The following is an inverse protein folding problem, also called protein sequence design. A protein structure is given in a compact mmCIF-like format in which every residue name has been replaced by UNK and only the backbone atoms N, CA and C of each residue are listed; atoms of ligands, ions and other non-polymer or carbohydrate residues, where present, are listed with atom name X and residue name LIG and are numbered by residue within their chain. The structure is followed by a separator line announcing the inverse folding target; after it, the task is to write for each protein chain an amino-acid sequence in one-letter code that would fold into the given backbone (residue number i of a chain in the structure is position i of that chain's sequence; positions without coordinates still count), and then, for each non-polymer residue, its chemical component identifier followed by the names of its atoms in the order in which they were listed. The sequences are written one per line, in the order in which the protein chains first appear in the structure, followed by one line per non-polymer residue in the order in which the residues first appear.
data_IF_300681001224
#
_entry.id   IF_300681001224
#
_cell.length_a   1.000
_cell.length_b   1.000
_cell.length_c   1.000
_cell.angle_alpha   90.00
_cell.angle_beta   90.00
_cell.angle_gamma   90.00
#
_symmetry.space_group_name_H-M   'P 1'
#
loop_
_entity.id
_entity.type
_entity.pdbx_description
1 polymer ?
#
# COMPACT_ATOMS: atom_id res chain seq x y z
N UNK A 1 -79.98 -19.34 -7.92
CA UNK A 1 -78.85 -19.63 -6.47
C UNK A 1 -77.34 -18.65 -6.30
N UNK A 2 -77.09 -17.64 -6.51
CA UNK A 2 -75.69 -17.12 -6.93
C UNK A 2 -75.27 -17.78 -5.13
N UNK A 3 -73.62 -18.20 -5.38
CA UNK A 3 -72.85 -18.60 -4.34
C UNK A 3 -71.69 -17.08 -5.12
N UNK A 4 -71.54 -16.37 -4.27
CA UNK A 4 -71.03 -14.96 -3.29
C UNK A 4 -69.13 -15.18 -2.95
N UNK A 5 -68.71 -14.91 -3.29
CA UNK A 5 -67.03 -15.35 -3.29
C UNK A 5 -66.35 -14.78 -1.93
N UNK A 6 -66.57 -15.63 -0.53
CA UNK A 6 -65.68 -15.30 0.39
C UNK A 6 -64.15 -15.44 0.35
N UNK A 7 -63.03 -15.66 -0.90
CA UNK A 7 -61.76 -15.53 -0.76
C UNK A 7 -61.10 -14.21 -0.61
N UNK A 8 -61.82 -13.02 -0.57
CA UNK A 8 -60.98 -12.25 -0.80
C UNK A 8 -60.68 -11.57 0.85
N UNK A 9 -61.33 -11.57 1.68
CA UNK A 9 -61.03 -10.92 3.00
C UNK A 9 -60.06 -12.02 3.87
N UNK A 10 -59.51 -13.15 3.79
CA UNK A 10 -58.54 -13.90 4.45
C UNK A 10 -56.99 -13.26 4.12
N UNK A 11 -57.09 -13.30 2.93
CA UNK A 11 -56.17 -12.72 2.10
C UNK A 11 -55.56 -10.85 2.24
N UNK A 12 -56.16 -10.29 2.70
CA UNK A 12 -56.01 -9.21 2.88
C UNK A 12 -55.61 -8.67 4.18
N UNK A 13 -56.44 -9.91 5.30
CA UNK A 13 -56.51 -9.76 6.48
C UNK A 13 -54.51 -10.35 6.64
N UNK A 14 -54.57 -11.17 6.06
CA UNK A 14 -53.05 -11.86 6.13
C UNK A 14 -51.72 -10.99 5.47
N UNK A 15 -52.26 -10.18 4.78
CA UNK A 15 -51.26 -8.99 4.23
C UNK A 15 -50.97 -8.18 5.05
N UNK A 16 -52.20 -7.25 5.81
CA UNK A 16 -52.07 -6.36 6.71
C UNK A 16 -51.35 -6.75 8.12
N UNK A 17 -51.69 -8.22 8.31
CA UNK A 17 -51.23 -8.75 9.79
C UNK A 17 -49.62 -8.47 9.16
N UNK A 18 -49.48 -8.96 8.13
CA UNK A 18 -47.70 -9.01 7.78
C UNK A 18 -47.06 -8.21 8.13
N UNK A 19 -47.82 -7.03 7.38
CA UNK A 19 -47.38 -5.07 7.41
C UNK A 19 -47.30 -4.51 8.28
N UNK A 20 -48.11 -5.15 9.40
CA UNK A 20 -48.04 -4.72 11.26
C UNK A 20 -46.48 -5.28 11.48
N UNK A 21 -45.96 -6.38 10.93
CA UNK A 21 -44.85 -7.28 11.49
C UNK A 21 -43.63 -6.63 10.78
N UNK A 22 -43.83 -5.76 9.85
CA UNK A 22 -43.13 -5.35 9.03
C UNK A 22 -41.82 -4.52 9.95
N UNK A 23 -40.85 -4.01 9.43
CA UNK A 23 -39.31 -3.73 9.89
C UNK A 23 -39.84 -1.76 9.67
N UNK A 24 -40.37 -1.83 8.59
CA UNK A 24 -40.80 -0.76 7.98
C UNK A 24 -42.18 -0.15 8.58
N UNK A 25 -42.81 -0.43 9.06
CA UNK A 25 -44.09 -0.41 9.63
C UNK A 25 -43.99 0.23 11.24
N UNK A 26 -42.74 -0.71 11.85
CA UNK A 26 -42.63 -0.34 13.41
C UNK A 26 -41.29 0.78 12.85
N UNK A 27 -40.41 0.86 12.37
CA UNK A 27 -39.62 2.08 11.80
C UNK A 27 -40.44 3.17 11.82
N UNK A 28 -41.44 3.19 10.93
CA UNK A 28 -42.45 4.22 10.66
C UNK A 28 -42.68 4.82 11.74
N UNK A 29 -44.31 3.58 12.75
CA UNK A 29 -44.32 4.37 13.90
C UNK A 29 -43.83 4.59 15.21
N UNK A 30 -42.88 3.84 15.38
CA UNK A 30 -41.62 4.41 16.38
C UNK A 30 -41.07 6.19 16.05
N UNK A 31 -41.16 6.29 14.49
CA UNK A 31 -40.53 6.96 14.41
C UNK A 31 -41.71 8.87 13.98
N UNK A 32 -42.76 8.26 14.33
CA UNK A 32 -44.17 8.90 13.85
C UNK A 32 -44.33 10.23 15.15
N UNK A 33 -43.73 10.17 15.83
CA UNK A 33 -43.49 11.24 16.99
C UNK A 33 -42.34 12.16 17.63
N UNK A 34 -41.63 11.08 17.16
CA UNK A 34 -39.48 11.53 17.43
C UNK A 34 -39.61 12.94 16.88
N UNK A 35 -38.84 14.18 17.40
CA UNK A 35 -38.73 15.45 16.68
C UNK A 35 -37.25 14.90 15.65
N UNK A 36 -37.05 15.38 14.80
CA UNK A 36 -35.83 15.20 14.34
C UNK A 36 -34.16 15.15 14.60
N UNK A 37 -33.54 14.47 14.74
CA UNK A 37 -32.39 14.65 15.20
C UNK A 37 -31.77 16.04 15.44
N UNK A 38 -31.48 17.29 16.68
CA UNK A 38 -31.18 18.38 16.13
C UNK A 38 -29.78 18.15 16.57
N UNK A 39 -28.59 18.71 15.08
CA UNK A 39 -27.18 18.86 15.66
C UNK A 39 -26.63 19.48 16.85
N UNK A 40 -25.99 18.61 18.19
CA UNK A 40 -25.78 19.61 18.89
C UNK A 40 -24.34 19.33 18.68
N UNK A 41 -23.99 21.13 19.09
CA UNK A 41 -22.10 21.40 18.78
C UNK A 41 -21.60 20.53 20.13
N UNK A 42 -20.68 19.99 19.74
CA UNK A 42 -20.08 20.13 21.02
C UNK A 42 -19.36 20.98 21.72
N UNK A 43 -19.16 20.81 23.17
CA UNK A 43 -18.84 21.61 23.60
C UNK A 43 -17.29 21.66 24.01
N UNK A 44 -16.69 22.56 24.26
CA UNK A 44 -15.02 22.43 24.39
C UNK A 44 -13.85 21.59 24.95
N UNK A 45 -14.53 21.03 26.13
CA UNK A 45 -14.67 20.23 27.07
C UNK A 45 -14.89 18.47 26.46
N UNK A 46 -15.75 18.85 25.79
CA UNK A 46 -16.21 17.13 24.74
C UNK A 46 -15.22 17.27 24.01
N UNK A 47 -15.03 17.98 23.29
CA UNK A 47 -14.00 17.79 21.88
C UNK A 47 -12.48 17.61 22.24
N UNK A 48 -12.14 18.69 23.77
CA UNK A 48 -10.84 18.32 24.22
C UNK A 48 -10.67 16.74 24.58
N UNK A 49 -11.83 16.37 25.19
CA UNK A 49 -11.80 14.79 25.62
C UNK A 49 -11.89 13.81 24.67
N UNK A 50 -12.52 13.88 23.60
CA UNK A 50 -12.54 13.41 22.51
C UNK A 50 -10.87 12.84 21.43
N UNK A 51 -10.23 14.80 21.61
CA UNK A 51 -9.14 14.58 20.54
C UNK A 51 -7.98 14.01 22.18
N UNK A 52 -8.05 13.91 23.36
CA UNK A 52 -7.42 13.19 24.57
C UNK A 52 -7.50 11.35 24.17
N UNK A 53 -8.94 11.03 23.83
CA UNK A 53 -9.28 9.72 23.40
C UNK A 53 -8.49 9.21 22.36
N UNK A 54 -7.83 10.05 21.37
CA UNK A 54 -7.77 9.97 20.19
C UNK A 54 -6.07 9.84 20.27
N UNK A 55 -5.55 11.04 21.14
CA UNK A 55 -3.88 10.46 21.81
C UNK A 55 -4.07 9.41 22.54
N UNK A 56 -5.19 9.26 23.02
CA UNK A 56 -4.78 7.32 23.62
C UNK A 56 -5.06 6.00 23.30
N UNK A 57 -5.36 6.13 21.92
CA UNK A 57 -4.97 5.48 20.28
C UNK A 57 -3.37 5.38 20.39
N UNK A 58 -2.24 5.03 21.22
CA UNK A 58 -1.00 4.76 20.72
C UNK A 58 -0.27 4.19 19.86
N UNK A 59 -1.73 3.42 18.73
CA UNK A 59 -1.28 2.96 17.43
C UNK A 59 -1.15 3.76 16.23
N UNK A 60 -1.68 4.72 16.29
CA UNK A 60 -2.47 5.39 14.44
C UNK A 60 -3.23 5.04 14.38
N UNK A 61 -4.67 4.35 15.05
CA UNK A 61 -5.46 4.03 14.75
C UNK A 61 -6.61 5.21 14.79
N UNK A 62 -7.82 4.71 13.80
CA UNK A 62 -8.80 5.86 13.63
C UNK A 62 -9.55 5.90 14.67
N UNK A 63 -10.03 7.00 15.53
CA UNK A 63 -11.13 7.34 16.35
C UNK A 63 -11.98 6.11 16.34
N UNK A 64 -12.06 5.43 15.17
CA UNK A 64 -13.57 4.10 15.01
C UNK A 64 -13.11 3.08 15.63
N UNK A 65 -11.87 2.51 15.73
CA UNK A 65 -11.16 1.66 15.96
C UNK A 65 -10.93 1.23 17.54
N UNK A 66 -11.54 2.14 18.44
CA UNK A 66 -11.26 2.42 19.61
C UNK A 66 -11.30 0.90 20.43
N UNK A 67 -12.33 -0.30 20.17
CA UNK A 67 -12.20 -1.78 20.25
C UNK A 67 -10.90 -2.50 19.66
N UNK A 68 -9.91 -1.70 19.05
CA UNK A 68 -8.60 -2.59 18.53
C UNK A 68 -8.97 -3.66 17.60
N UNK A 69 -10.29 -3.42 16.87
CA UNK A 69 -10.31 -4.13 15.75
C UNK A 69 -9.55 -4.20 14.65
N UNK A 70 -9.75 -4.62 13.64
CA UNK A 70 -9.00 -4.59 12.50
C UNK A 70 -9.01 -3.39 11.66
N UNK A 71 -7.67 -2.75 11.23
CA UNK A 71 -7.94 -1.43 10.59
C UNK A 71 -6.99 -1.66 9.28
N UNK A 72 -7.16 -1.08 8.00
CA UNK A 72 -6.06 -1.52 6.54
C UNK A 72 -5.87 -0.01 6.27
N UNK A 73 -4.57 -0.10 5.69
CA UNK A 73 -4.34 1.46 5.84
C UNK A 73 -3.53 1.28 4.22
N UNK A 74 -3.69 1.89 2.75
CA UNK A 74 -2.95 1.90 1.76
C UNK A 74 -1.83 2.78 1.53
N UNK A 75 -0.96 2.36 1.33
CA UNK A 75 0.29 3.27 1.78
C UNK A 75 0.60 3.80 0.26
N UNK A 76 0.76 5.17 -0.29
CA UNK A 76 0.85 5.72 -1.46
C UNK A 76 1.96 5.13 -2.30
N UNK A 77 1.91 4.23 -3.46
CA UNK A 77 2.94 4.37 -4.27
C UNK A 77 4.28 4.86 -4.59
N UNK A 78 3.64 6.44 -4.47
CA UNK A 78 4.50 7.29 -4.76
C UNK A 78 5.45 7.70 -3.53
N UNK A 79 5.35 7.31 -2.25
CA UNK A 79 5.75 7.44 -1.08
C UNK A 79 6.95 5.97 -1.14
N UNK A 80 6.19 5.16 -1.49
CA UNK A 80 7.08 3.80 -1.07
C UNK A 80 8.30 3.89 -2.43
N UNK A 81 7.68 4.46 -3.65
CA UNK A 81 8.90 4.72 -4.66
C UNK A 81 10.29 6.15 -3.77
N UNK A 82 9.45 6.96 -3.36
CA UNK A 82 10.55 8.27 -2.90
C UNK A 82 11.56 6.76 -1.82
N UNK A 83 10.62 6.68 -0.90
CA UNK A 83 11.67 5.89 -0.06
C UNK A 83 12.81 4.73 -0.27
N UNK A 84 12.04 3.72 -1.08
CA UNK A 84 12.92 3.01 -1.87
C UNK A 84 13.98 3.67 -2.72
N UNK A 85 14.05 4.74 -3.30
CA UNK A 85 14.82 5.13 -4.24
C UNK A 85 15.65 5.74 -3.18
N UNK A 86 15.82 6.48 -2.27
CA UNK A 86 16.37 7.02 -1.31
C UNK A 86 17.32 5.63 -0.28
N UNK A 87 16.67 4.30 0.31
CA UNK A 87 17.18 3.80 0.33
C UNK A 87 18.35 2.63 -0.95
N UNK A 88 17.94 2.80 -2.38
CA UNK A 88 19.11 2.22 -2.90
C UNK A 88 19.87 3.43 -3.28
N UNK A 89 19.56 4.24 -3.16
CA UNK A 89 20.53 6.18 -3.36
C UNK A 89 21.89 5.57 -2.43
N UNK A 90 21.16 5.14 -0.85
CA UNK A 90 22.06 4.95 -0.03
C UNK A 90 23.72 3.80 0.22
N UNK A 91 22.98 2.85 -0.88
CA UNK A 91 23.23 1.78 -1.37
C UNK A 91 24.61 2.05 -2.33
N UNK A 92 24.40 2.57 -3.03
CA UNK A 92 25.05 3.93 -3.88
C UNK A 92 26.85 3.88 -3.21
N UNK A 93 27.15 4.13 -2.02
CA UNK A 93 27.93 4.81 -1.38
C UNK A 93 29.23 3.57 -0.98
N UNK A 94 28.31 2.18 -0.39
CA UNK A 94 28.92 1.00 -0.26
C UNK A 94 29.27 0.33 -1.26
N UNK A 95 29.36 -0.18 -2.59
CA UNK A 95 29.67 -0.50 -3.71
C UNK A 95 30.41 -0.45 -5.08
N UNK A 96 31.49 0.02 -5.03
CA UNK A 96 32.31 0.78 -5.92
C UNK A 96 31.87 1.24 -6.92
N UNK A 97 31.08 2.60 -6.05
CA UNK A 97 30.82 3.55 -6.95
C UNK A 97 29.16 3.37 -8.42
N UNK A 98 28.57 2.13 -7.97
CA UNK A 98 27.75 1.97 -8.91
C UNK A 98 26.40 3.06 -8.27
N UNK A 99 26.18 3.69 -9.08
CA UNK A 99 24.49 4.47 -8.86
C UNK A 99 23.60 4.10 -9.19
N UNK A 100 22.73 3.72 -8.82
CA UNK A 100 21.07 3.60 -8.96
C UNK A 100 20.26 4.47 -8.48
N UNK A 101 18.95 4.54 -9.75
CA UNK A 101 18.10 5.20 -9.55
C UNK A 101 16.44 4.63 -9.68
N UNK A 102 15.81 4.70 -8.85
CA UNK A 102 14.71 3.94 -8.80
C UNK A 102 13.63 4.82 -10.31
N UNK A 103 13.30 3.98 -11.52
CA UNK A 103 12.36 4.34 -12.43
C UNK A 103 10.89 4.25 -12.04
N UNK A 104 10.54 3.02 -12.09
CA UNK A 104 9.64 2.91 -11.65
C UNK A 104 8.93 1.44 -10.64
N UNK A 105 7.73 1.80 -9.92
CA UNK A 105 7.56 0.82 -8.86
C UNK A 105 6.14 0.51 -8.83
N UNK A 106 5.32 -0.37 -9.08
CA UNK A 106 4.64 -1.16 -9.28
C UNK A 106 3.79 -2.05 -8.19
N UNK A 107 2.99 -2.16 -7.85
CA UNK A 107 2.18 -3.41 -6.72
C UNK A 107 1.41 -2.05 -5.79
N UNK A 108 1.70 -3.15 -4.14
CA UNK A 108 0.79 -2.45 -3.26
C UNK A 108 1.74 -2.55 -2.25
N UNK A 109 1.43 -1.24 -0.92
CA UNK A 109 1.99 -1.56 -0.19
C UNK A 109 0.83 -1.11 1.27
N UNK A 110 1.00 -1.67 2.51
CA UNK A 110 -0.55 -1.56 3.57
C UNK A 110 -0.08 -1.82 4.43
N UNK A 111 -0.45 -0.93 5.41
CA UNK A 111 -0.30 -1.15 6.81
C UNK A 111 -1.76 -1.53 7.49
N UNK A 112 -1.60 -2.60 8.56
CA UNK A 112 -2.65 -3.08 9.42
C UNK A 112 -2.14 -2.75 10.90
N UNK A 113 -3.59 -2.42 11.32
CA UNK A 113 -3.76 -2.12 12.88
C UNK A 113 -4.74 -3.46 13.52
N UNK A 114 -4.23 -4.18 13.97
CA UNK A 114 -4.54 -5.61 14.34
C UNK A 114 -4.77 -5.47 16.48
N UNK A 115 -5.71 -5.21 17.08
CA UNK A 115 -5.59 -5.52 18.26
C UNK A 115 -4.51 -4.42 18.82
N UNK A 116 -4.52 -3.25 18.52
CA UNK A 116 -3.61 -2.43 18.95
C UNK A 116 -1.86 -2.54 18.40
N UNK A 117 -2.04 -3.48 17.40
CA UNK A 117 -0.49 -3.93 16.81
C UNK A 117 -0.36 -3.35 15.60
N UNK A 118 0.47 -2.92 15.67
CA UNK A 118 1.02 -1.96 13.76
C UNK A 118 1.66 -3.50 12.85
N UNK A 119 1.59 -3.32 11.65
CA UNK A 119 2.01 -4.44 10.95
C UNK A 119 1.90 -3.67 9.75
N UNK A 120 2.87 -4.28 8.87
CA UNK A 120 2.97 -3.67 7.24
C UNK A 120 3.35 -4.77 6.56
N UNK A 121 3.19 -4.40 5.55
CA UNK A 121 3.44 -5.55 3.95
C UNK A 121 3.92 -4.62 2.67
N UNK A 122 3.96 -5.34 1.68
CA UNK A 122 3.67 -5.05 0.33
C UNK A 122 4.35 -6.18 -0.74
N UNK A 123 4.16 -5.91 -1.62
CA UNK A 123 4.16 -6.09 -2.97
C UNK A 123 4.62 -5.94 -3.81
N UNK A 124 5.58 -5.90 -4.50
CA UNK A 124 6.44 -4.41 -5.09
C UNK A 124 7.08 -5.41 -6.53
N UNK A 125 6.71 -4.77 -7.60
CA UNK A 125 7.12 -4.82 -8.98
C UNK A 125 7.98 -3.72 -9.31
N UNK A 126 9.78 -3.79 -8.93
CA UNK A 126 10.52 -2.13 -9.68
C UNK A 126 11.29 -2.48 -10.54
N UNK A 127 11.83 -1.11 -11.19
CA UNK A 127 12.41 -1.25 -12.40
C UNK A 127 13.70 0.15 -11.59
N UNK A 128 14.84 -0.34 -12.01
CA UNK A 128 16.25 0.87 -11.19
C UNK A 128 17.55 1.10 -12.66
N UNK A 129 17.54 2.15 -12.88
CA UNK A 129 18.90 2.23 -13.53
C UNK A 129 20.04 2.12 -12.41
N UNK A 130 21.01 1.44 -13.17
CA UNK A 130 22.37 1.29 -12.85
C UNK A 130 23.43 2.12 -13.48
N UNK A 131 24.06 2.65 -13.06
CA UNK A 131 25.91 3.02 -13.71
C UNK A 131 26.53 2.66 -13.07
N UNK A 132 27.92 2.28 -13.55
CA UNK A 132 29.13 1.66 -12.70
C UNK A 132 30.17 2.47 -13.57
N UNK A 133 31.36 2.67 -13.00
CA UNK A 133 32.49 3.29 -13.69
C UNK A 133 33.85 1.97 -14.03
N UNK A 134 34.00 1.88 -15.10
CA UNK A 134 34.77 0.42 -15.15
C UNK A 134 36.14 1.12 -16.24
N UNK A 135 37.73 1.03 -15.83
CA UNK A 135 38.34 1.52 -16.68
C UNK A 135 38.37 2.46 -17.36
N UNK A 136 37.83 3.01 -16.68
CA UNK A 136 37.52 4.14 -17.52
C UNK A 136 36.17 4.54 -18.08
N UNK A 137 35.41 3.77 -18.77
CA UNK A 137 34.40 3.84 -19.66
C UNK A 137 32.92 3.80 -18.57
N UNK A 138 32.22 4.11 -18.54
CA UNK A 138 30.70 4.64 -17.77
C UNK A 138 29.92 3.81 -18.52
N UNK A 139 29.88 2.70 -17.58
CA UNK A 139 28.66 1.32 -18.10
C UNK A 139 27.11 1.79 -17.15
N UNK A 140 26.20 2.04 -18.46
CA UNK A 140 25.18 1.86 -17.58
C UNK A 140 23.72 0.78 -17.59
N UNK A 141 22.63 0.45 -16.87
CA UNK A 141 21.76 -0.39 -17.46
C UNK A 141 20.50 -0.34 -16.56
N UNK A 142 19.88 -1.21 -16.90
CA UNK A 142 18.70 -1.28 -16.09
C UNK A 142 18.70 -2.71 -15.50
N UNK A 143 18.29 -2.76 -14.49
CA UNK A 143 17.60 -3.67 -13.41
C UNK A 143 16.17 -3.77 -12.64
N UNK A 144 15.65 -5.09 -12.80
CA UNK A 144 14.12 -5.40 -12.47
C UNK A 144 14.12 -6.72 -11.14
N UNK A 145 13.06 -6.05 -10.66
CA UNK A 145 12.93 -6.84 -9.42
C UNK A 145 11.10 -7.36 -9.89
N UNK A 146 11.33 -8.85 -9.99
CA UNK A 146 9.63 -8.49 -10.92
C UNK A 146 8.99 -9.23 -9.48
N UNK A 147 9.53 -9.31 -8.27
CA UNK A 147 8.61 -9.68 -7.50
C UNK A 147 9.23 -9.52 -6.17
N UNK A 148 8.63 -8.54 -5.18
CA UNK A 148 9.38 -8.24 -3.78
C UNK A 148 7.99 -8.09 -2.79
N UNK A 149 8.13 -9.43 -1.90
CA UNK A 149 7.09 -9.53 -1.17
C UNK A 149 7.84 -9.50 0.42
N UNK A 150 6.98 -9.00 1.11
CA UNK A 150 7.35 -8.89 2.55
C UNK A 150 7.92 -10.17 3.63
N UNK A 151 7.24 -10.95 2.98
CA UNK A 151 7.01 -12.06 3.71
C UNK A 151 8.33 -12.93 2.93
N UNK A 152 8.60 -12.97 1.40
CA UNK A 152 9.17 -13.34 0.51
C UNK A 152 11.14 -12.79 0.59
N UNK A 153 11.13 -12.13 0.97
CA UNK A 153 12.46 -11.63 0.66
C UNK A 153 13.71 -12.13 0.73
N UNK A 154 13.85 -13.70 0.89
CA UNK A 154 14.81 -14.39 0.86
C UNK A 154 14.47 -14.75 -0.81
N UNK A 155 13.47 -14.86 -1.58
CA UNK A 155 13.25 -15.50 -2.78
C UNK A 155 13.68 -14.17 -3.69
N UNK A 156 13.79 -13.55 -3.28
CA UNK A 156 14.16 -12.11 -4.45
C UNK A 156 15.25 -12.47 -5.45
N UNK A 157 14.68 -12.24 -7.15
CA UNK A 157 15.41 -12.21 -8.25
C UNK A 157 15.83 -10.87 -8.81
N UNK A 158 16.87 -10.92 -9.44
CA UNK A 158 17.22 -9.30 -10.12
C UNK A 158 17.51 -9.56 -11.88
N UNK A 159 17.36 -9.44 -12.43
CA UNK A 159 17.27 -9.28 -13.92
C UNK A 159 17.87 -8.06 -14.24
N UNK A 160 19.05 -7.85 -14.82
CA UNK A 160 20.10 -7.43 -15.06
C UNK A 160 20.77 -7.29 -16.55
N UNK A 161 20.47 -5.90 -17.03
CA UNK A 161 20.58 -5.99 -18.36
C UNK A 161 21.61 -4.11 -18.66
N UNK A 162 22.64 -4.28 -19.44
CA UNK A 162 23.56 -3.25 -19.54
C UNK A 162 23.18 -2.73 -21.16
N UNK A 163 22.95 -1.50 -21.04
CA UNK A 163 22.87 -0.70 -22.46
C UNK A 163 23.57 -0.84 -23.47
N UNK A 164 23.17 -1.28 -24.27
CA UNK A 164 23.64 -0.88 -25.72
C UNK A 164 24.48 0.00 -25.45
N UNK A 165 25.83 0.58 -26.61
CA UNK A 165 26.62 1.48 -26.64
C UNK A 165 25.93 2.23 -27.18
N UNK A 166 24.92 3.60 -26.96
CA UNK A 166 24.54 4.46 -28.12
C UNK A 166 25.80 4.98 -28.60
N UNK A 167 26.05 4.92 -29.94
CA UNK A 167 27.25 4.88 -30.83
C UNK A 167 27.32 7.09 -30.95
N UNK A 168 27.64 7.82 -29.98
CA UNK A 168 27.63 9.13 -29.84
C UNK A 168 28.79 9.27 -29.29
N UNK A 169 30.40 9.79 -29.67
CA UNK A 169 30.54 10.97 -30.36
C UNK A 169 32.02 10.62 -30.91
N UNK A 170 32.30 11.27 -31.82
CA UNK A 170 33.58 10.86 -32.54
C UNK A 170 34.94 10.70 -31.17
N UNK A 171 35.71 9.58 -31.75
CA UNK A 171 36.92 9.58 -30.91
C UNK A 171 36.76 8.50 -29.50
N UNK A 172 35.96 8.18 -28.93
CA UNK A 172 35.96 7.47 -27.61
C UNK A 172 35.17 5.89 -28.02
N UNK A 173 35.70 4.93 -28.33
CA UNK A 173 35.42 3.70 -28.58
C UNK A 173 34.57 3.33 -26.80
N UNK A 174 33.22 3.35 -27.19
CA UNK A 174 31.89 2.78 -26.37
C UNK A 174 32.87 1.61 -25.19
N UNK A 175 31.52 1.43 -24.43
CA UNK A 175 31.79 0.37 -23.31
C UNK A 175 32.06 -0.89 -23.73
N UNK A 176 33.34 -1.80 -24.13
CA UNK A 176 33.35 -2.83 -24.85
C UNK A 176 32.54 -4.19 -24.07
N UNK A 177 32.17 -5.23 -24.72
CA UNK A 177 31.54 -6.33 -24.16
C UNK A 177 31.77 -6.60 -23.36
N UNK A 178 32.92 -6.63 -22.68
CA UNK A 178 33.74 -7.28 -21.56
C UNK A 178 33.48 -6.37 -20.65
N UNK A 179 33.44 -4.84 -20.62
CA UNK A 179 33.00 -4.14 -19.60
C UNK A 179 31.40 -3.81 -19.36
N UNK A 180 30.73 -4.53 -20.42
CA UNK A 180 29.33 -4.65 -20.17
C UNK A 180 28.82 -5.99 -19.08
N UNK A 181 29.20 -6.82 -19.88
CA UNK A 181 29.30 -7.71 -19.00
C UNK A 181 29.77 -7.72 -17.32
N UNK A 182 30.99 -7.61 -17.24
CA UNK A 182 31.78 -6.97 -15.84
C UNK A 182 30.56 -5.83 -15.03
N UNK A 183 30.13 -4.99 -16.14
CA UNK A 183 28.64 -4.14 -15.32
C UNK A 183 27.64 -4.99 -14.97
N UNK A 184 27.02 -5.84 -15.49
CA UNK A 184 26.20 -6.17 -15.54
C UNK A 184 26.61 -7.30 -14.54
N UNK A 185 27.62 -8.41 -14.12
CA UNK A 185 28.19 -8.81 -12.80
C UNK A 185 28.14 -8.11 -11.24
N UNK A 186 28.53 -6.46 -11.53
CA UNK A 186 29.14 -5.50 -11.07
C UNK A 186 27.27 -5.09 -10.04
N UNK A 187 25.90 -4.78 -10.88
CA UNK A 187 24.76 -4.71 -10.70
C UNK A 187 24.17 -6.12 -10.12
N UNK A 188 24.47 -7.73 -10.45
CA UNK A 188 23.92 -8.31 -10.11
C UNK A 188 24.61 -8.76 -8.36
N UNK A 189 25.83 -8.54 -8.29
CA UNK A 189 26.07 -8.14 -6.66
C UNK A 189 25.33 -7.19 -5.89
N UNK A 190 24.48 -6.37 -6.39
CA UNK A 190 23.86 -5.44 -5.88
C UNK A 190 22.65 -6.46 -4.83
N UNK A 191 22.14 -7.86 -5.70
CA UNK A 191 20.70 -8.45 -5.27
C UNK A 191 21.08 -8.54 -3.53
N UNK A 192 22.20 -9.17 -2.56
CA UNK A 192 22.25 -9.34 -1.22
C UNK A 192 22.19 -8.16 -1.00
N UNK A 193 22.30 -7.07 -1.12
CA UNK A 193 21.65 -5.91 -0.36
C UNK A 193 20.60 -5.33 -0.48
N UNK A 194 20.07 -5.77 -1.39
CA UNK A 194 18.09 -5.29 -1.83
C UNK A 194 17.66 -5.88 -0.52
N UNK A 195 17.51 -7.22 -0.39
CA UNK A 195 17.05 -7.27 0.62
C UNK A 195 17.06 -6.94 2.35
N UNK A 196 18.20 -6.67 2.71
CA UNK A 196 18.31 -5.65 4.18
C UNK A 196 17.75 -4.19 3.71
N UNK A 197 17.85 -3.62 2.46
CA UNK A 197 17.26 -2.44 2.33
C UNK A 197 16.03 -2.59 1.79
N UNK A 198 15.15 -3.72 1.63
CA UNK A 198 13.40 -4.05 1.66
C UNK A 198 13.32 -3.88 3.20
N UNK A 199 13.84 -4.98 3.83
CA UNK A 199 13.82 -4.46 5.73
C UNK A 199 13.85 -3.57 6.17
N UNK A 200 14.18 -2.82 5.64
CA UNK A 200 14.50 -1.04 6.04
C UNK A 200 13.00 -0.37 5.38
N UNK A 201 12.42 -0.74 4.20
CA UNK A 201 11.49 -0.38 3.41
C UNK A 201 10.33 -0.58 4.70
N UNK A 202 10.00 -1.61 4.99
CA UNK A 202 9.41 -2.08 5.31
C UNK A 202 8.98 -1.84 6.88
N UNK A 203 9.96 -1.99 7.56
CA UNK A 203 10.05 -0.85 8.56
C UNK A 203 9.74 0.72 8.40
N UNK A 204 9.74 1.47 7.71
CA UNK A 204 9.45 2.71 6.82
C UNK A 204 7.66 2.34 6.93
N UNK A 205 7.41 1.63 5.92
CA UNK A 205 5.86 0.80 6.01
C UNK A 205 5.31 1.15 7.20
N UNK A 206 5.81 0.43 8.33
CA UNK A 206 5.39 -0.07 9.60
C UNK A 206 5.06 1.48 10.17
N UNK A 207 6.29 2.32 10.27
CA UNK A 207 5.97 3.42 11.10
C UNK A 207 4.94 4.90 10.01
N UNK A 208 4.22 4.16 9.01
CA UNK A 208 3.96 5.68 8.31
C UNK A 208 2.56 5.49 8.97
#
# INVERSE_FOLDING_TARGET
MEKSSSFGSKLEEQATGKAELSYSYWAAKAAAGAPPPEPKKLTDEEAAAAAQQLQHTQSGASAWNAAGTFEEKSISLAWVQEQLGALLSELRHSHQGASVAVEEVVGEAHQWLVRGKKRAGFELNFEFKWACQLDGAQVKGTAKVPHAAADELDELSLEVTADKAAAEEEGSDGPTAEQRRRGEEAARSLLPLLEPALEQLLERCRQK
#
